data_IF_827278310939
#
_entry.id   IF_827278310939
#
_cell.length_a   1.000
_cell.length_b   1.000
_cell.length_c   1.000
_cell.angle_alpha   90.00
_cell.angle_beta   90.00
_cell.angle_gamma   90.00
#
_symmetry.space_group_name_H-M   'P 1'
#
loop_
_entity.id
_entity.type
_entity.pdbx_description
1 polymer ?
#
# COMPACT_ATOMS: atom_id res chain seq x y z
N UNK A 1 -17.77 12.06 2.71
CA UNK A 1 -18.31 12.67 3.72
C UNK A 1 -17.49 14.00 3.84
N UNK A 2 -18.16 15.45 2.89
CA UNK A 2 -16.88 16.64 2.69
C UNK A 2 -15.78 16.54 4.26
N UNK A 3 -16.69 16.40 5.43
CA UNK A 3 -16.32 17.15 6.43
C UNK A 3 -14.91 16.10 6.78
N UNK A 4 -14.37 15.19 6.62
CA UNK A 4 -13.25 14.49 7.02
C UNK A 4 -12.14 14.95 6.41
N UNK A 5 -12.43 15.30 4.82
CA UNK A 5 -11.16 15.87 4.02
C UNK A 5 -10.83 17.09 4.68
N UNK A 6 -11.87 17.90 4.77
CA UNK A 6 -11.36 18.90 5.35
C UNK A 6 -10.93 19.45 6.70
N UNK A 7 -11.28 18.70 7.54
CA UNK A 7 -10.33 18.32 8.72
C UNK A 7 -8.68 17.40 8.53
N UNK A 8 -8.83 16.44 7.70
CA UNK A 8 -7.69 15.69 7.31
C UNK A 8 -6.86 17.25 6.47
N UNK A 9 -7.28 18.04 5.76
CA UNK A 9 -6.30 18.89 5.18
C UNK A 9 -6.00 20.23 6.10
N UNK A 10 -7.17 20.40 6.73
CA UNK A 10 -6.73 21.38 7.73
C UNK A 10 -5.81 21.11 8.79
N UNK A 11 -5.35 19.97 8.99
CA UNK A 11 -4.59 19.71 10.27
C UNK A 11 -2.47 19.48 9.30
N UNK A 12 -2.92 19.23 7.96
CA UNK A 12 -2.08 19.78 7.13
C UNK A 12 -1.13 21.10 7.46
N UNK A 13 -2.10 21.73 7.41
CA UNK A 13 -1.52 23.46 7.17
C UNK A 13 -0.73 23.78 8.18
N UNK A 14 -0.65 23.55 9.48
CA UNK A 14 0.49 24.15 10.35
C UNK A 14 1.10 23.13 10.52
N UNK A 15 1.39 21.62 10.29
CA UNK A 15 2.28 21.15 9.82
C UNK A 15 3.24 21.73 8.73
N UNK A 16 2.77 21.18 7.49
CA UNK A 16 3.59 21.66 6.55
C UNK A 16 4.60 22.90 6.61
N UNK A 17 3.90 23.97 7.30
CA UNK A 17 4.05 25.49 7.64
C UNK A 17 5.67 24.96 8.83
N UNK A 18 5.13 24.24 9.20
CA UNK A 18 6.16 23.89 10.37
C UNK A 18 7.32 23.38 9.99
N UNK A 19 7.57 22.78 9.37
CA UNK A 19 8.66 21.84 8.42
C UNK A 19 8.98 22.70 7.14
N UNK A 20 8.58 23.28 5.89
CA UNK A 20 8.90 24.14 5.02
C UNK A 20 9.57 25.87 5.42
N UNK A 21 8.98 26.53 6.28
CA UNK A 21 8.69 27.35 6.59
C UNK A 21 7.54 28.43 5.68
N UNK A 22 6.40 27.77 5.51
CA UNK A 22 5.92 28.44 4.21
C UNK A 22 4.27 27.40 3.37
N UNK A 23 3.59 27.90 3.46
CA UNK A 23 2.05 27.51 3.13
C UNK A 23 2.13 26.68 1.59
N UNK A 24 3.33 26.91 0.63
CA UNK A 24 3.44 26.67 -0.58
C UNK A 24 2.96 24.63 -0.90
N UNK A 25 3.94 24.54 0.23
CA UNK A 25 3.77 22.75 0.03
C UNK A 25 2.65 22.71 0.79
N UNK A 26 1.80 22.77 1.27
CA UNK A 26 0.20 22.68 1.77
C UNK A 26 -1.09 22.94 0.61
N UNK A 27 -0.76 24.33 -0.12
CA UNK A 27 -1.52 24.60 -1.01
C UNK A 27 -1.14 23.40 -1.75
N UNK A 28 -0.49 23.21 -2.68
CA UNK A 28 0.44 22.30 -3.73
C UNK A 28 -0.92 20.64 -3.20
N UNK A 29 -0.40 19.99 -1.87
CA UNK A 29 -1.01 19.05 -1.38
C UNK A 29 -2.63 19.17 -1.66
N UNK A 30 -3.25 20.41 -1.59
CA UNK A 30 -4.68 20.52 -1.34
C UNK A 30 -4.85 20.38 -3.14
N UNK A 31 -4.43 21.15 -3.83
CA UNK A 31 -4.60 20.92 -5.03
C UNK A 31 -4.66 19.64 -5.73
N UNK A 32 -3.27 19.06 -5.88
CA UNK A 32 -3.53 17.48 -6.00
C UNK A 32 -4.39 16.81 -5.32
N UNK A 33 -4.88 16.90 -4.00
CA UNK A 33 -5.71 15.90 -3.18
C UNK A 33 -7.33 16.31 -4.22
N UNK A 34 -7.71 17.51 -4.36
CA UNK A 34 -8.65 17.92 -4.93
C UNK A 34 -8.49 17.57 -6.47
N UNK A 35 -7.50 17.41 -7.26
CA UNK A 35 -7.48 17.32 -8.69
C UNK A 35 -7.33 15.56 -9.10
N UNK A 36 -7.06 14.99 -7.94
CA UNK A 36 -7.00 13.25 -8.07
C UNK A 36 -7.76 12.65 -8.74
N UNK A 37 -9.19 13.15 -8.14
CA UNK A 37 -10.40 12.56 -8.78
C UNK A 37 -10.51 12.53 -10.48
N UNK A 38 -10.21 13.96 -10.64
CA UNK A 38 -10.44 14.51 -12.14
C UNK A 38 -9.61 13.65 -13.10
N UNK A 39 -8.45 13.33 -12.23
CA UNK A 39 -7.10 12.58 -13.00
C UNK A 39 -7.66 10.95 -13.40
N UNK A 40 -7.95 10.61 -12.05
CA UNK A 40 -8.70 9.26 -11.92
C UNK A 40 -9.38 8.85 -13.22
N UNK A 41 -10.82 9.72 -13.46
CA UNK A 41 -11.67 9.90 -14.27
C UNK A 41 -11.28 9.75 -15.31
N UNK A 42 -10.29 11.02 -15.87
CA UNK A 42 -9.56 10.61 -17.27
C UNK A 42 -8.67 9.34 -17.58
N UNK A 43 -8.43 8.75 -16.78
CA UNK A 43 -7.98 7.40 -16.83
C UNK A 43 -8.70 5.93 -16.80
N UNK A 44 -9.44 6.11 -16.08
CA UNK A 44 -10.81 5.16 -15.63
C UNK A 44 -12.07 5.63 -15.78
N UNK A 45 -12.54 4.83 -16.07
CA UNK A 45 -14.49 5.18 -16.70
C UNK A 45 -14.81 4.65 -14.67
N UNK A 46 -15.53 5.31 -14.48
CA UNK A 46 -15.43 4.84 -12.37
C UNK A 46 -16.93 4.39 -12.88
N UNK A 47 -17.97 4.66 -13.73
CA UNK A 47 -19.07 4.05 -14.03
C UNK A 47 -18.79 2.61 -14.41
N UNK A 48 -18.37 2.59 -15.42
CA UNK A 48 -18.21 1.29 -16.27
C UNK A 48 -17.58 0.61 -15.67
N UNK A 49 -16.39 0.95 -14.85
CA UNK A 49 -15.68 0.37 -13.22
C UNK A 49 -16.12 -0.75 -12.43
N UNK A 50 -17.09 -0.07 -11.56
CA UNK A 50 -18.09 -0.41 -10.85
C UNK A 50 -19.09 -1.02 -11.44
N UNK A 51 -19.76 -1.03 -11.97
CA UNK A 51 -21.04 -2.12 -12.63
C UNK A 51 -20.52 -3.39 -13.52
N UNK A 52 -19.06 -3.15 -14.23
CA UNK A 52 -18.38 -4.32 -14.05
C UNK A 52 -18.05 -5.14 -13.11
N UNK A 53 -17.69 -4.38 -12.11
CA UNK A 53 -16.81 -5.16 -10.81
C UNK A 53 -18.14 -5.86 -10.21
N UNK A 54 -19.15 -5.39 -9.93
CA UNK A 54 -20.58 -5.92 -9.33
C UNK A 54 -20.68 -7.41 -10.20
N UNK A 55 -20.32 -7.41 -11.32
CA UNK A 55 -21.08 -8.55 -12.30
C UNK A 55 -19.55 -9.69 -12.32
N UNK A 56 -18.75 -9.17 -11.73
CA UNK A 56 -17.16 -9.87 -11.80
C UNK A 56 -17.52 -11.81 -10.74
N UNK A 57 -17.31 -12.32 -11.95
CA UNK A 57 -17.06 -13.98 -11.44
C UNK A 57 -16.33 -14.71 -12.21
N UNK A 58 -15.85 -15.76 -12.34
CA UNK A 58 -15.36 -16.79 -12.70
C UNK A 58 -15.22 -16.86 -13.90
N UNK A 59 -15.88 -16.15 -14.94
CA UNK A 59 -16.15 -15.88 -16.23
C UNK A 59 -15.72 -14.13 -16.60
N UNK A 60 -16.32 -13.76 -15.95
CA UNK A 60 -16.56 -12.61 -16.75
C UNK A 60 -14.67 -11.78 -16.01
N UNK A 61 -14.37 -12.36 -14.96
CA UNK A 61 -12.70 -11.76 -15.25
C UNK A 61 -11.63 -11.35 -16.23
N UNK A 62 -12.02 -12.94 -16.86
CA UNK A 62 -10.68 -12.71 -18.32
C UNK A 62 -11.64 -11.41 -19.45
N UNK A 63 -12.18 -10.93 -18.84
CA UNK A 63 -12.95 -9.70 -19.95
C UNK A 63 -12.64 -8.10 -18.86
N UNK A 64 -12.81 -8.64 -17.39
CA UNK A 64 -12.29 -7.43 -16.69
C UNK A 64 -11.09 -6.61 -16.56
N UNK A 65 -10.25 -7.59 -16.07
CA UNK A 65 -8.97 -7.17 -15.65
C UNK A 65 -8.07 -7.41 -17.33
N UNK A 66 -8.05 -7.43 -18.22
CA UNK A 66 -7.43 -7.05 -19.59
C UNK A 66 -7.90 -5.73 -19.92
N UNK A 67 -9.32 -5.12 -19.50
CA UNK A 67 -9.95 -4.29 -19.72
C UNK A 67 -9.71 -3.18 -18.67
N UNK A 68 -9.26 -3.20 -17.62
CA UNK A 68 -8.75 -2.35 -16.52
C UNK A 68 -7.54 -2.47 -15.45
N UNK A 69 -7.37 -3.36 -16.01
CA UNK A 69 -5.64 -3.33 -15.41
C UNK A 69 -4.19 -2.14 -15.72
N UNK A 70 -4.67 -2.15 -17.52
CA UNK A 70 -3.57 -1.04 -18.08
C UNK A 70 -4.21 0.00 -17.91
N UNK A 71 -5.83 0.57 -17.32
CA UNK A 71 -6.27 1.45 -16.98
C UNK A 71 -5.79 1.97 -15.37
N UNK A 72 -5.74 1.33 -14.74
CA UNK A 72 -5.23 1.27 -13.24
C UNK A 72 -4.03 1.27 -12.90
N UNK A 73 -3.46 0.60 -13.82
CA UNK A 73 -1.85 1.12 -14.14
C UNK A 73 -1.56 3.06 -14.40
N UNK A 74 -2.56 3.36 -15.63
CA UNK A 74 -2.19 4.67 -15.88
C UNK A 74 -3.15 5.46 -14.71
N UNK A 75 -3.77 5.21 -13.69
CA UNK A 75 -4.24 5.98 -12.73
C UNK A 75 -2.92 6.67 -11.70
N UNK A 76 -2.15 5.68 -11.60
CA UNK A 76 -0.64 5.85 -10.64
C UNK A 76 -0.39 7.12 -10.60
N UNK A 77 0.02 8.07 -12.21
CA UNK A 77 0.27 8.63 -12.31
C UNK A 77 -0.31 9.89 -11.67
N UNK A 78 -1.85 9.78 -11.24
CA UNK A 78 -2.78 10.67 -10.58
C UNK A 78 -1.95 10.95 -9.09
N UNK A 79 -1.57 10.30 -8.56
CA UNK A 79 -1.45 9.84 -6.90
C UNK A 79 0.10 10.18 -6.66
N UNK A 80 1.12 10.01 -7.97
CA UNK A 80 2.29 10.57 -7.61
C UNK A 80 2.72 11.92 -7.06
N UNK A 81 2.12 12.55 -7.69
CA UNK A 81 2.02 14.52 -7.26
C UNK A 81 1.67 14.23 -6.00
N UNK A 82 0.86 14.07 -5.67
CA UNK A 82 -0.03 13.67 -4.13
C UNK A 82 1.10 13.91 -2.96
N UNK A 83 2.03 12.17 -3.25
CA UNK A 83 2.39 11.63 -2.21
C UNK A 83 3.88 12.45 -2.65
N UNK A 84 4.44 13.08 -3.57
CA UNK A 84 5.57 14.03 -3.73
C UNK A 84 5.47 15.05 -3.05
N UNK A 85 4.49 15.90 -3.07
CA UNK A 85 4.80 16.66 -1.86
C UNK A 85 3.69 16.82 -0.23
N UNK A 86 3.47 15.58 -0.18
CA UNK A 86 3.55 15.28 1.46
C UNK A 86 4.67 14.70 2.12
N UNK A 87 5.56 14.46 0.97
CA UNK A 87 6.87 14.19 1.65
C UNK A 87 7.29 15.13 1.84
N UNK A 88 7.32 16.04 1.47
CA UNK A 88 7.88 17.18 1.89
C UNK A 88 7.71 18.18 3.14
N UNK A 89 6.81 17.43 4.25
CA UNK A 89 6.37 17.89 5.09
C UNK A 89 5.75 16.54 5.94
N UNK A 90 6.12 15.63 5.75
CA UNK A 90 5.87 14.31 6.64
C UNK A 90 7.12 14.31 7.65
N UNK A 91 6.71 13.42 8.78
CA UNK A 91 8.41 13.56 9.71
C UNK A 91 8.49 12.49 9.15
N UNK A 92 9.93 11.98 9.26
CA UNK A 92 10.69 10.49 9.08
C UNK A 92 10.00 9.38 8.54
N UNK A 93 9.00 9.12 9.78
CA UNK A 93 8.17 7.69 10.26
C UNK A 93 7.37 8.17 8.73
N UNK A 94 6.60 9.30 8.80
CA UNK A 94 5.48 9.29 7.47
C UNK A 94 5.88 9.46 6.49
N UNK A 95 7.39 9.62 6.08
CA UNK A 95 8.00 9.98 4.97
C UNK A 95 8.15 8.80 4.63
N UNK A 96 8.78 7.68 5.77
CA UNK A 96 8.96 6.47 5.21
C UNK A 96 7.89 5.80 4.55
N UNK A 97 7.16 5.64 5.45
CA UNK A 97 5.93 5.15 4.81
C UNK A 97 5.26 5.52 3.35
N UNK A 98 5.35 6.56 3.14
CA UNK A 98 4.49 6.94 2.09
C UNK A 98 5.70 7.06 0.92
N UNK A 99 6.88 6.37 1.09
CA UNK A 99 7.89 5.50 0.01
C UNK A 99 7.56 4.39 -0.10
N UNK A 100 7.30 3.58 0.83
CA UNK A 100 7.24 2.25 0.76
C UNK A 100 5.31 2.10 -0.16
N UNK A 101 4.95 2.77 0.31
CA UNK A 101 3.16 2.91 -0.11
C UNK A 101 3.40 3.27 -1.90
N UNK A 102 4.35 4.34 -2.58
CA UNK A 102 4.64 4.51 -3.56
C UNK A 102 4.99 3.68 -4.19
N UNK A 103 6.10 2.48 -3.47
CA UNK A 103 6.71 1.69 -4.48
C UNK A 103 6.25 0.39 -4.65
N UNK A 104 5.16 -0.14 -3.36
CA UNK A 104 4.37 -0.90 -3.58
C UNK A 104 3.19 -0.97 -4.43
N UNK A 105 2.42 0.58 -4.64
CA UNK A 105 1.87 0.41 -5.25
C UNK A 105 1.61 -0.18 -7.10
N UNK A 106 2.43 -0.28 -7.70
CA UNK A 106 2.71 -0.88 -8.91
C UNK A 106 2.79 -2.42 -9.01
N UNK A 107 3.15 -3.24 -7.71
CA UNK A 107 3.51 -4.60 -7.71
C UNK A 107 2.09 -5.35 -7.02
N UNK A 108 1.40 -3.93 -6.37
CA UNK A 108 -0.04 -4.51 -5.66
C UNK A 108 -1.07 -4.78 -7.00
N UNK A 109 -0.84 -3.42 -8.16
CA UNK A 109 -1.56 -3.46 -8.81
C UNK A 109 -1.16 -4.83 -9.86
N UNK A 110 0.07 -5.18 -10.16
CA UNK A 110 0.64 -6.26 -11.09
C UNK A 110 -0.42 -7.37 -10.37
N UNK A 111 0.05 -8.05 -9.38
CA UNK A 111 -0.33 -8.59 -8.43
C UNK A 111 -2.00 -9.18 -8.30
N UNK A 112 -2.82 -8.35 -8.44
CA UNK A 112 -4.28 -8.52 -8.73
C UNK A 112 -4.34 -8.20 -9.93
N UNK A 113 -3.60 -7.44 -10.97
CA UNK A 113 -3.88 -8.05 -12.32
C UNK A 113 -3.56 -9.46 -12.70
N UNK A 114 -2.03 -10.21 -12.16
CA UNK A 114 -2.11 -11.19 -12.37
C UNK A 114 -3.05 -12.76 -12.67
N UNK A 115 -3.07 -13.07 -14.10
CA UNK A 115 -3.76 -14.18 -14.32
C UNK A 115 -4.90 -13.69 -14.47
N UNK A 116 -5.40 -12.27 -15.16
CA UNK A 116 -6.76 -12.10 -14.94
C UNK A 116 -7.93 -12.28 -13.37
N UNK A 117 -6.56 -11.51 -12.68
CA UNK A 117 -7.54 -11.19 -11.11
C UNK A 117 -7.51 -12.68 -10.48
N UNK A 118 -6.65 -13.81 -10.41
CA UNK A 118 -6.71 -14.97 -10.15
C UNK A 118 -6.47 -15.00 -8.72
N UNK A 119 -5.93 -14.04 -7.62
CA UNK A 119 -5.67 -14.22 -5.93
C UNK A 119 -7.57 -13.41 -5.88
N UNK A 120 -7.96 -12.88 -6.62
CA UNK A 120 -9.43 -12.83 -5.91
C UNK A 120 -10.48 -13.51 -6.26
N UNK A 121 -10.00 -15.06 -6.69
CA UNK A 121 -11.28 -16.14 -6.71
C UNK A 121 -10.94 -17.31 -6.37
N UNK A 122 -10.32 -17.36 -5.03
CA UNK A 122 -9.72 -18.14 -4.50
C UNK A 122 -11.66 -18.78 -3.94
N UNK A 123 -11.30 -20.09 -3.98
CA UNK A 123 -12.69 -21.11 -3.58
C UNK A 123 -13.16 -20.87 -1.89
N UNK A 124 -13.96 -20.85 -1.77
CA UNK A 124 -14.54 -20.44 -0.49
C UNK A 124 -14.06 -19.26 0.46
N UNK A 125 -13.49 -18.30 -0.15
CA UNK A 125 -13.41 -17.43 0.20
C UNK A 125 -14.47 -15.79 0.32
N UNK A 126 -14.68 -15.38 1.75
CA UNK A 126 -15.65 -14.26 2.08
C UNK A 126 -14.75 -12.79 2.10
N UNK A 127 -14.63 -12.45 0.87
CA UNK A 127 -13.88 -11.44 0.66
C UNK A 127 -15.06 -10.05 1.16
N UNK A 128 -16.22 -9.94 1.11
CA UNK A 128 -17.02 -8.65 1.72
C UNK A 128 -16.48 -8.83 3.39
N UNK A 129 -16.37 -9.92 4.17
CA UNK A 129 -16.03 -9.86 5.71
C UNK A 129 -14.09 -9.94 5.45
N UNK A 130 -13.34 -10.22 4.71
CA UNK A 130 -12.16 -9.53 4.61
C UNK A 130 -12.07 -8.39 4.56
N UNK A 131 -12.44 -7.63 3.78
CA UNK A 131 -12.57 -6.03 3.17
C UNK A 131 -13.66 -5.47 4.42
N UNK A 132 -14.42 -5.86 4.49
CA UNK A 132 -15.54 -5.15 5.72
C UNK A 132 -14.16 -4.86 7.33
N UNK A 133 -13.72 -6.25 7.66
CA UNK A 133 -13.13 -6.14 8.60
C UNK A 133 -11.81 -5.66 8.35
N UNK A 134 -11.17 -5.27 7.56
CA UNK A 134 -9.59 -4.51 7.47
C UNK A 134 -9.25 -3.92 8.32
N UNK A 135 -9.74 -2.32 8.28
CA UNK A 135 -9.93 -1.37 9.30
C UNK A 135 -9.69 -1.60 10.72
N UNK A 136 -10.63 -2.68 11.24
CA UNK A 136 -10.46 -3.28 12.61
C UNK A 136 -9.73 -4.30 12.77
N UNK A 137 -9.44 -5.08 11.80
CA UNK A 137 -7.95 -6.61 11.95
C UNK A 137 -6.69 -5.33 12.28
N UNK A 138 -6.88 -4.21 11.58
CA UNK A 138 -5.51 -3.75 11.45
C UNK A 138 -5.36 -2.70 12.87
N UNK A 139 -6.45 -2.27 13.18
CA UNK A 139 -6.78 -1.70 14.79
C UNK A 139 -6.06 -2.75 15.93
N UNK A 140 -6.78 -3.64 15.87
CA UNK A 140 -6.40 -4.62 16.50
C UNK A 140 -5.14 -5.34 16.42
N UNK A 141 -4.58 -5.48 15.25
CA UNK A 141 -3.00 -5.57 15.13
C UNK A 141 -2.12 -4.83 15.64
N UNK A 142 -2.41 -3.21 15.27
CA UNK A 142 -1.72 -2.34 15.88
C UNK A 142 -1.14 -2.59 17.39
N UNK A 143 -2.03 -3.13 18.45
CA UNK A 143 -1.67 -3.18 19.65
C UNK A 143 -0.54 -4.74 20.04
N UNK A 144 -0.30 -5.17 18.89
CA UNK A 144 1.00 -5.66 18.90
C UNK A 144 2.30 -5.10 19.26
N UNK A 145 2.10 -3.56 19.02
CA UNK A 145 3.23 -2.71 18.79
C UNK A 145 3.48 -2.44 20.79
N UNK A 146 4.45 -2.25 21.19
CA UNK A 146 4.64 -1.62 22.48
C UNK A 146 4.67 -0.03 22.26
N UNK A 147 3.96 0.37 23.53
CA UNK A 147 4.40 2.13 23.88
C UNK A 147 6.12 2.41 23.25
N UNK A 148 6.53 1.30 23.75
CA UNK A 148 8.35 2.06 23.62
C UNK A 148 8.80 2.06 22.19
N UNK A 149 7.70 1.09 21.08
CA UNK A 149 7.69 1.45 19.52
C UNK A 149 7.20 2.45 19.13
N UNK A 150 5.66 2.60 19.23
CA UNK A 150 4.88 3.85 19.17
C UNK A 150 6.40 5.28 19.56
N UNK A 151 6.60 5.14 20.26
CA UNK A 151 7.58 6.62 20.51
C UNK A 151 8.67 6.37 20.27
N UNK A 152 9.48 5.31 19.23
CA UNK A 152 10.31 5.42 18.61
C UNK A 152 10.43 6.02 16.63
N UNK A 153 11.29 6.44 16.48
CA UNK A 153 11.35 6.35 15.31
C UNK A 153 11.86 5.53 14.23
N UNK A 154 11.43 5.12 13.36
CA UNK A 154 11.60 3.85 12.32
C UNK A 154 12.80 3.44 12.15
N UNK A 155 13.93 4.73 12.16
CA UNK A 155 14.75 4.64 11.70
C UNK A 155 16.18 4.10 12.62
N UNK A 156 15.20 4.15 14.04
CA UNK A 156 15.91 3.38 15.42
C UNK A 156 15.03 1.56 15.59
N UNK A 157 14.53 1.56 14.89
CA UNK A 157 14.19 0.12 15.14
C UNK A 157 15.57 -1.12 15.27
N UNK A 158 15.20 -1.72 16.70
CA UNK A 158 16.03 -2.70 16.12
C UNK A 158 15.66 -4.29 16.95
N UNK A 159 16.12 -5.62 17.26
CA UNK A 159 15.88 -6.42 17.41
C UNK A 159 14.11 -6.70 17.39
N UNK A 160 13.72 -6.27 18.58
CA UNK A 160 12.64 -6.17 19.34
C UNK A 160 11.59 -4.91 18.55
N UNK A 161 11.67 -4.02 18.05
CA UNK A 161 10.98 -3.86 16.97
C UNK A 161 10.61 -4.62 15.73
N UNK A 162 11.94 -5.03 15.10
CA UNK A 162 11.62 -5.66 14.23
C UNK A 162 10.64 -7.54 14.50
N UNK A 163 10.72 -8.00 15.66
CA UNK A 163 10.02 -8.37 15.99
C UNK A 163 8.42 -8.33 16.31
N UNK A 164 8.60 -7.19 16.62
CA UNK A 164 6.67 -6.66 17.03
C UNK A 164 6.31 -6.15 15.25
N UNK A 165 6.92 -6.22 14.35
CA UNK A 165 6.09 -6.21 12.73
C UNK A 165 6.00 -7.20 12.37
N UNK A 166 6.87 -8.56 13.01
CA UNK A 166 7.06 -9.43 12.40
C UNK A 166 5.61 -10.51 12.98
N UNK A 167 5.20 -9.95 14.93
CA UNK A 167 4.11 -10.60 14.79
C UNK A 167 2.43 -9.86 14.40
N UNK A 168 3.20 -8.07 14.17
CA UNK A 168 2.26 -7.08 13.23
C UNK A 168 0.97 -8.21 12.05
N UNK A 169 2.45 -8.48 11.34
CA UNK A 169 1.90 -9.72 9.50
C UNK A 169 1.54 -10.85 9.81
N UNK A 170 1.67 -11.60 10.88
CA UNK A 170 0.95 -12.50 11.89
C UNK A 170 -0.36 -12.80 12.28
N UNK A 171 -0.20 -11.38 12.76
CA UNK A 171 -1.43 -10.89 13.20
C UNK A 171 -2.78 -10.79 11.54
N UNK A 172 -2.55 -10.22 10.90
CA UNK A 172 -2.83 -9.70 9.99
C UNK A 172 -2.92 -11.25 9.12
N UNK A 173 -2.46 -12.06 8.96
CA UNK A 173 -2.51 -13.54 8.33
C UNK A 173 -3.51 -14.17 8.87
N UNK A 174 -3.66 -13.84 10.51
CA UNK A 174 -4.44 -14.95 11.31
C UNK A 174 -5.77 -13.99 11.33
N UNK A 175 -5.97 -13.08 10.86
CA UNK A 175 -7.35 -12.82 10.32
C UNK A 175 -7.97 -12.70 9.23
N UNK A 176 -7.00 -12.82 8.10
CA UNK A 176 -6.78 -12.79 6.93
C UNK A 176 -7.94 -14.22 6.56
N UNK A 177 -7.36 -15.32 7.48
CA UNK A 177 -7.54 -16.84 7.58
C UNK A 177 -8.93 -17.18 8.06
N UNK A 178 -9.97 -16.03 9.08
CA UNK A 178 -10.94 -16.34 9.41
C UNK A 178 -12.68 -15.85 8.27
N UNK A 179 -11.99 -14.76 7.11
CA UNK A 179 -12.87 -15.32 5.86
C UNK A 179 -12.25 -15.90 4.57
N UNK A 180 -11.43 -17.27 5.00
CA UNK A 180 -10.61 -17.92 4.14
C UNK A 180 -9.43 -17.29 2.68
N UNK A 181 -9.16 -16.21 3.57
CA UNK A 181 -8.78 -15.10 2.44
C UNK A 181 -7.14 -15.15 2.41
N UNK A 182 -6.23 -16.40 2.81
CA UNK A 182 -4.92 -16.43 3.18
C UNK A 182 -3.82 -15.82 1.78
N UNK A 183 -4.17 -16.25 0.60
CA UNK A 183 -3.62 -15.17 -0.63
C UNK A 183 -4.16 -13.62 -0.69
N UNK A 184 -4.87 -12.82 0.06
CA UNK A 184 -5.42 -11.50 0.07
C UNK A 184 -3.76 -11.12 0.88
N UNK A 185 -2.92 -12.13 2.01
CA UNK A 185 -1.97 -11.83 2.35
C UNK A 185 -0.65 -11.44 1.38
N UNK A 186 -1.10 -12.10 0.51
CA UNK A 186 0.32 -11.76 -0.96
C UNK A 186 0.24 -10.29 -1.29
N UNK A 187 -0.84 -9.93 -1.74
CA UNK A 187 -1.06 -8.24 -1.34
C UNK A 187 -0.38 -7.06 -0.32
N UNK A 188 -0.43 -7.75 0.80
CA UNK A 188 -0.03 -6.89 2.26
C UNK A 188 1.32 -7.22 2.51
N UNK A 189 1.74 -8.54 1.55
CA UNK A 189 3.17 -8.67 1.97
C UNK A 189 4.16 -7.96 1.29
N UNK A 190 3.16 -7.52 -0.31
CA UNK A 190 3.90 -6.47 -1.25
C UNK A 190 4.78 -4.98 -0.23
N UNK A 191 3.53 -4.37 1.12
CA UNK A 191 3.73 -3.60 1.43
C UNK A 191 4.58 -3.88 2.89
N UNK A 192 4.34 -5.01 3.01
CA UNK A 192 5.15 -5.13 4.18
C UNK A 192 6.46 -5.14 3.90
N UNK A 193 7.25 -6.10 2.57
CA UNK A 193 8.23 -6.04 2.23
C UNK A 193 9.08 -4.50 1.64
N UNK A 194 8.46 -4.04 1.13
CA UNK A 194 8.33 -2.56 1.23
C UNK A 194 8.98 -1.71 2.23
N UNK A 195 7.83 -1.82 3.25
CA UNK A 195 8.50 -0.99 4.99
C UNK A 195 9.83 -1.82 5.12
N UNK A 196 10.04 -2.95 5.45
CA UNK A 196 10.75 -4.12 5.63
C UNK A 196 12.52 -3.71 5.10
N UNK A 197 11.94 -3.23 3.99
CA UNK A 197 13.42 -3.12 3.36
C UNK A 197 13.71 -2.10 3.36
N UNK A 198 12.67 -1.00 3.60
CA UNK A 198 13.34 0.60 3.46
C UNK A 198 13.64 0.69 5.36
N UNK A 199 13.83 0.00 5.89
CA UNK A 199 14.10 0.26 7.64
C UNK A 199 15.00 -0.66 7.86
N UNK A 200 15.57 -0.65 9.21
CA UNK A 200 16.99 -1.52 9.69
C UNK A 200 16.46 -2.84 9.99
N UNK A 201 15.32 -2.95 10.09
CA UNK A 201 14.37 -4.49 9.87
C UNK A 201 14.80 -5.39 8.45
N UNK A 202 15.25 -4.62 7.52
CA UNK A 202 15.84 -5.74 6.89
C UNK A 202 16.96 -6.68 7.20
N UNK A 203 17.84 -6.25 7.98
CA UNK A 203 18.98 -6.86 8.61
C UNK A 203 18.25 -7.78 9.83
N UNK A 204 16.97 -7.79 9.97
CA UNK A 204 16.84 -9.06 11.34
C UNK A 204 15.56 -9.39 10.57
N UNK A 205 15.09 -9.63 9.68
CA UNK A 205 13.64 -10.19 9.11
C UNK A 205 13.83 -10.57 7.74
N UNK A 206 13.50 -12.06 7.25
CA UNK A 206 13.51 -12.57 7.02
C UNK A 206 12.44 -12.41 5.93
N UNK A 207 12.41 -12.02 4.52
CA UNK A 207 11.45 -11.52 3.78
C UNK A 207 10.41 -12.93 3.68
N UNK A 208 8.96 -12.95 3.49
CA UNK A 208 8.32 -13.72 2.63
C UNK A 208 8.54 -13.56 0.93
N UNK A 209 8.52 -14.77 0.55
CA UNK A 209 9.11 -14.91 -0.87
C UNK A 209 10.43 -14.17 -1.47
N UNK A 210 11.13 -14.05 -0.61
CA UNK A 210 12.31 -14.18 -1.28
C UNK A 210 13.10 -15.34 -1.69
N UNK A 211 13.65 -15.83 -2.85
CA UNK A 211 14.42 -16.88 -3.29
C UNK A 211 15.59 -16.83 -2.23
N UNK A 212 16.17 -17.65 -1.32
CA UNK A 212 17.23 -18.34 -0.74
C UNK A 212 17.98 -17.75 -2.41
N UNK A 213 18.83 -16.69 -2.25
CA UNK A 213 20.21 -16.66 -3.04
C UNK A 213 21.37 -17.14 -2.55
N UNK A 214 21.21 -18.78 -2.79
CA UNK A 214 22.31 -19.50 -1.93
C UNK A 214 23.06 -19.97 -3.41
N UNK A 215 24.15 -19.68 -3.37
CA UNK A 215 25.57 -20.04 -4.32
C UNK A 215 25.22 -19.98 -6.00
N UNK A 216 26.11 -18.74 -6.33
CA UNK A 216 27.51 -18.76 -7.10
C UNK A 216 26.72 -19.36 -9.24
N UNK A 217 26.23 -18.92 -10.06
CA UNK A 217 26.90 -18.29 -10.52
C UNK A 217 27.05 -16.97 -11.36
N UNK A 218 28.56 -16.80 -12.03
CA UNK A 218 28.96 -15.61 -12.86
C UNK A 218 28.27 -15.74 -14.16
N UNK A 219 27.53 -14.74 -14.96
CA UNK A 219 27.13 -14.25 -16.16
C UNK A 219 26.49 -12.69 -16.05
N UNK A 220 27.43 -11.66 -16.53
CA UNK A 220 27.53 -10.63 -16.52
C UNK A 220 26.32 -10.20 -17.68
N UNK A 221 25.25 -9.59 -17.02
CA UNK A 221 24.98 -8.52 -18.05
C UNK A 221 23.95 -7.36 -17.44
N UNK A 222 23.31 -5.92 -18.29
CA UNK A 222 23.67 -5.14 -17.12
C UNK A 222 22.07 -4.85 -17.08
N UNK A 223 21.69 -4.12 -15.55
CA UNK A 223 20.75 -4.17 -15.40
C UNK A 223 19.92 -3.00 -15.65
N UNK A 224 18.91 -2.91 -16.52
CA UNK A 224 17.97 -1.61 -17.15
C UNK A 224 16.77 -1.30 -16.53
N UNK A 225 17.65 0.27 -16.05
CA UNK A 225 16.63 1.43 -15.35
C UNK A 225 15.18 1.27 -16.02
N UNK A 226 13.99 1.45 -14.77
CA UNK A 226 13.14 1.88 -15.03
C UNK A 226 12.41 2.68 -13.88
#
# INVERSE_FOLDING_TARGET
KNGDIQFFLGQLQPICYNRTGSNDTYKAIASHFYALPICVLMNLDLKDFVEDAERLNSITRHYFFPKYCPKLRSTLQCIEPLLREMRKCGDEDDVFVLRAVSHALPEIIDLICDKNGDILFVENTDYNTCLNGITDYFTQCNATFSNATYAMDSSNYGPEQCEELVNFRKCLENKMNLCNGPRLMDVFDVLYRAMVSASPCSNFIILPGQKEDNAGEDDGSPIRHF
#
